data_IF_794999317924
#
_entry.id   IF_794999317924
#
_cell.length_a   1.000
_cell.length_b   1.000
_cell.length_c   1.000
_cell.angle_alpha   90.00
_cell.angle_beta   90.00
_cell.angle_gamma   90.00
#
_symmetry.space_group_name_H-M   'P 1'
#
loop_
_entity.id
_entity.type
_entity.pdbx_description
1 polymer ?
#
# COMPACT_ATOMS: atom_id res chain seq x y z
N UNK A 1 -87.88 41.07 30.70
CA UNK A 1 -86.74 41.13 32.34
C UNK A 1 -85.48 39.87 31.86
N UNK A 2 -84.33 40.80 32.16
CA UNK A 2 -83.19 39.89 31.48
C UNK A 2 -82.32 39.45 32.52
N UNK A 3 -82.01 38.17 32.19
CA UNK A 3 -80.71 37.14 32.93
C UNK A 3 -79.49 38.02 33.18
N UNK A 4 -79.51 38.44 34.64
CA UNK A 4 -77.59 38.46 34.44
C UNK A 4 -76.83 37.38 34.91
N UNK A 5 -76.01 36.76 33.86
CA UNK A 5 -75.35 35.78 34.62
C UNK A 5 -73.67 35.91 35.10
N UNK A 6 -73.50 36.14 36.36
CA UNK A 6 -72.16 36.36 36.70
C UNK A 6 -71.19 35.23 36.05
N UNK A 7 -70.32 35.95 35.71
CA UNK A 7 -68.72 34.79 35.16
C UNK A 7 -68.15 35.00 36.05
N UNK A 8 -68.03 33.79 36.75
CA UNK A 8 -66.74 33.71 37.94
C UNK A 8 -65.38 33.45 37.24
N UNK A 9 -63.99 34.48 37.24
CA UNK A 9 -62.78 34.28 36.39
C UNK A 9 -61.91 33.22 37.34
N UNK A 10 -61.41 32.14 36.82
CA UNK A 10 -60.58 31.82 37.72
C UNK A 10 -59.41 32.09 37.64
N UNK A 11 -58.37 32.43 38.16
CA UNK A 11 -57.02 32.90 38.10
C UNK A 11 -56.04 31.05 38.41
N UNK A 12 -55.84 31.00 37.31
CA UNK A 12 -54.56 29.59 37.21
C UNK A 12 -53.33 30.19 37.72
N UNK A 13 -52.71 30.12 38.69
CA UNK A 13 -51.22 30.06 38.71
C UNK A 13 -50.34 28.98 37.82
N UNK A 14 -49.75 29.09 37.04
CA UNK A 14 -48.96 28.49 36.40
C UNK A 14 -47.65 27.58 36.76
N UNK A 15 -47.10 27.56 37.52
CA UNK A 15 -45.89 27.26 37.88
C UNK A 15 -44.79 26.63 36.57
N UNK A 16 -44.06 27.32 35.72
CA UNK A 16 -43.22 27.17 35.02
C UNK A 16 -42.10 25.92 35.43
N UNK A 17 -42.25 24.82 35.40
CA UNK A 17 -41.12 23.86 35.53
C UNK A 17 -40.30 24.04 34.31
N UNK A 18 -38.76 24.11 34.29
CA UNK A 18 -37.93 24.70 33.66
C UNK A 18 -37.10 23.27 33.44
N UNK A 19 -37.52 22.44 32.56
CA UNK A 19 -36.85 21.42 32.10
C UNK A 19 -35.58 21.53 31.42
N UNK A 20 -34.36 21.40 32.05
CA UNK A 20 -33.22 21.59 31.62
C UNK A 20 -32.70 20.62 30.81
N UNK A 21 -33.00 20.52 29.52
CA UNK A 21 -32.57 19.30 28.55
C UNK A 21 -30.91 19.49 28.66
N UNK A 22 -30.38 18.36 29.17
CA UNK A 22 -28.74 17.99 29.24
C UNK A 22 -28.85 17.24 27.66
N UNK A 23 -28.09 18.29 27.19
CA UNK A 23 -27.96 17.88 25.68
C UNK A 23 -26.65 16.71 25.91
N UNK A 24 -26.91 15.57 26.30
CA UNK A 24 -25.52 14.37 25.68
C UNK A 24 -25.15 14.35 24.57
N UNK A 25 -24.28 15.14 24.42
CA UNK A 25 -23.39 15.08 22.76
C UNK A 25 -22.52 13.74 22.76
N UNK A 26 -23.65 13.14 21.57
CA UNK A 26 -22.99 11.89 21.26
C UNK A 26 -22.33 12.30 20.66
N UNK A 27 -20.56 12.21 20.50
CA UNK A 27 -19.52 11.90 20.07
C UNK A 27 -19.32 10.73 19.06
N UNK A 28 -20.70 10.83 18.06
CA UNK A 28 -20.34 9.93 16.45
C UNK A 28 -18.97 10.10 16.17
N UNK A 29 -18.40 8.89 16.85
CA UNK A 29 -16.89 8.64 16.11
C UNK A 29 -17.41 8.76 14.21
N UNK A 30 -17.06 9.90 13.56
CA UNK A 30 -16.86 9.54 12.31
C UNK A 30 -16.24 8.22 11.66
N UNK A 31 -17.67 8.05 10.77
CA UNK A 31 -17.28 6.60 10.15
C UNK A 31 -15.61 6.80 9.07
N UNK A 32 -14.90 5.94 9.49
CA UNK A 32 -13.65 6.24 9.02
C UNK A 32 -13.73 6.16 7.39
N UNK A 33 -13.38 6.59 6.56
CA UNK A 33 -13.42 6.97 5.41
C UNK A 33 -12.20 6.38 4.88
N UNK A 34 -12.41 5.67 2.81
CA UNK A 34 -11.22 5.17 2.47
C UNK A 34 -10.62 6.86 1.79
N UNK A 35 -9.45 7.11 1.67
CA UNK A 35 -8.67 7.80 1.12
C UNK A 35 -9.62 7.84 -0.39
N UNK A 36 -9.48 9.36 -1.13
CA UNK A 36 -10.23 9.29 -2.41
C UNK A 36 -8.81 8.84 -3.39
N UNK A 37 -7.88 9.12 -3.27
CA UNK A 37 -6.78 8.65 -4.19
C UNK A 37 -6.30 7.62 -3.73
N UNK A 38 -6.68 6.40 -3.02
CA UNK A 38 -6.80 5.00 -3.09
C UNK A 38 -7.09 4.68 -3.88
N UNK A 39 -6.86 3.51 -4.93
CA UNK A 39 -6.98 2.92 -6.28
C UNK A 39 -6.74 1.90 -6.55
N UNK A 40 -7.01 0.81 -7.12
CA UNK A 40 -6.59 -0.53 -6.80
C UNK A 40 -7.12 -1.45 -6.08
N UNK A 41 -6.72 -3.10 -5.94
CA UNK A 41 -6.53 -3.86 -4.57
C UNK A 41 -7.50 -3.60 -3.12
N UNK A 42 -6.43 -1.91 -2.86
CA UNK A 42 -6.16 -2.05 -1.00
C UNK A 42 -7.83 -1.46 -0.99
N UNK A 43 -8.60 -0.66 -2.49
CA UNK A 43 -9.65 0.09 -2.24
C UNK A 43 -11.17 -0.80 -2.25
N UNK A 44 -10.51 -2.15 -2.81
CA UNK A 44 -11.80 -3.08 -2.51
C UNK A 44 -12.50 -3.41 -1.23
N UNK A 45 -13.39 -4.13 -1.78
CA UNK A 45 -14.28 -4.82 -0.29
C UNK A 45 -14.03 -4.53 1.03
N UNK A 46 -14.62 -2.50 0.70
CA UNK A 46 -14.49 -2.31 2.04
C UNK A 46 -13.47 -1.06 2.07
N UNK A 47 -12.59 -1.00 1.40
CA UNK A 47 -11.14 -0.48 0.96
C UNK A 47 -10.15 -0.63 2.45
N UNK A 48 -8.91 0.34 2.18
CA UNK A 48 -8.12 0.17 3.79
C UNK A 48 -8.39 1.78 3.74
N UNK A 49 -8.50 1.95 5.20
CA UNK A 49 -9.05 3.00 6.08
C UNK A 49 -7.56 3.34 7.34
N UNK A 50 -6.84 2.33 7.52
CA UNK A 50 -5.79 2.27 8.49
C UNK A 50 -6.19 3.12 9.73
N UNK A 51 -5.31 3.95 10.37
CA UNK A 51 -5.79 4.51 11.25
C UNK A 51 -6.83 5.39 11.49
N UNK A 52 -7.63 5.58 10.39
CA UNK A 52 -8.40 6.68 10.60
C UNK A 52 -9.73 6.68 11.58
N UNK A 53 -9.86 7.14 12.26
CA UNK A 53 -10.70 7.42 13.51
C UNK A 53 -10.38 7.34 14.95
N UNK A 54 -9.06 7.16 14.88
CA UNK A 54 -8.39 6.94 16.02
C UNK A 54 -7.27 8.47 15.98
N UNK A 55 -6.42 7.99 17.23
CA UNK A 55 -5.71 9.25 17.44
C UNK A 55 -4.51 9.62 16.56
N UNK A 56 -3.89 10.90 16.36
CA UNK A 56 -2.69 11.08 15.63
C UNK A 56 -1.82 11.55 17.06
N UNK A 57 -0.81 10.77 16.71
CA UNK A 57 0.47 10.74 17.51
C UNK A 57 1.51 11.30 16.29
N UNK A 58 2.76 11.65 17.13
CA UNK A 58 3.98 12.40 16.27
C UNK A 58 5.35 11.58 16.85
N UNK A 59 6.23 10.22 16.76
CA UNK A 59 6.71 9.85 17.20
C UNK A 59 8.44 10.48 16.73
N UNK A 60 9.61 10.17 17.28
CA UNK A 60 10.89 10.80 17.04
C UNK A 60 11.60 9.95 16.99
N UNK A 61 11.12 8.73 17.91
CA UNK A 61 12.78 7.49 17.82
C UNK A 61 12.06 6.38 17.77
N UNK A 62 12.78 5.03 17.29
CA UNK A 62 12.69 3.80 16.77
C UNK A 62 11.79 3.20 18.01
N UNK A 63 12.20 3.19 19.42
CA UNK A 63 10.78 2.80 20.72
C UNK A 63 9.79 3.45 20.48
N UNK A 64 9.43 4.50 19.98
CA UNK A 64 8.29 5.30 20.36
C UNK A 64 7.29 4.70 19.16
N UNK A 65 7.79 4.89 18.22
CA UNK A 65 7.48 4.03 16.88
C UNK A 65 7.39 2.33 17.46
N UNK A 66 8.00 1.58 17.16
CA UNK A 66 7.56 0.75 18.13
C UNK A 66 6.53 0.26 18.81
N UNK A 67 5.98 1.00 19.96
CA UNK A 67 5.70 1.07 21.17
C UNK A 67 3.99 1.41 20.50
N UNK A 68 4.03 2.42 19.55
CA UNK A 68 2.47 3.00 18.87
C UNK A 68 2.19 1.65 18.05
N UNK A 69 3.18 1.81 17.08
CA UNK A 69 2.74 0.22 16.20
C UNK A 69 1.71 -0.37 17.21
N UNK A 70 2.75 -1.13 17.65
CA UNK A 70 2.33 -2.14 18.64
C UNK A 70 0.60 -1.92 19.33
N UNK A 71 0.19 -1.32 19.40
CA UNK A 71 -0.85 -0.92 20.44
C UNK A 71 -2.18 -1.85 19.32
N UNK A 72 -3.18 -2.01 20.22
CA UNK A 72 -4.25 -2.47 19.77
C UNK A 72 -5.57 -1.74 19.09
N UNK A 73 -5.46 -0.01 19.37
CA UNK A 73 -6.25 0.59 19.02
C UNK A 73 -6.26 1.20 17.44
N UNK A 74 -6.86 1.64 16.69
CA UNK A 74 -6.73 2.76 15.84
C UNK A 74 -5.61 3.54 15.83
N UNK A 75 -4.63 3.90 15.34
CA UNK A 75 -4.04 4.98 15.05
C UNK A 75 -3.30 5.42 13.91
N UNK A 76 -3.42 7.11 13.68
CA UNK A 76 -2.15 7.19 12.84
C UNK A 76 -1.06 7.86 13.49
N UNK A 77 0.06 7.17 13.13
CA UNK A 77 1.00 7.70 13.39
C UNK A 77 2.14 8.28 12.34
N UNK A 78 2.34 9.80 12.71
CA UNK A 78 3.40 10.75 12.42
C UNK A 78 5.25 10.72 12.99
N UNK A 79 5.79 9.54 11.90
CA UNK A 79 6.84 9.57 12.03
C UNK A 79 7.70 11.26 11.18
N UNK A 80 8.60 11.67 12.45
CA UNK A 80 9.13 12.85 12.28
C UNK A 80 10.90 12.63 12.47
N UNK A 81 11.04 13.03 11.16
CA UNK A 81 12.81 12.86 11.09
C UNK A 81 13.04 11.17 10.77
N UNK A 82 14.29 10.83 10.44
CA UNK A 82 15.02 9.67 10.34
C UNK A 82 15.73 8.74 11.44
N UNK A 83 14.12 7.76 11.30
CA UNK A 83 14.97 6.71 12.97
C UNK A 83 16.25 5.60 12.97
N UNK A 84 16.91 5.38 13.70
CA UNK A 84 17.86 4.69 13.68
C UNK A 84 17.19 3.44 14.22
N UNK A 85 17.19 2.22 13.16
CA UNK A 85 16.08 0.95 13.78
C UNK A 85 17.40 -0.22 13.40
N UNK A 86 16.88 -1.21 14.22
CA UNK A 86 17.58 -2.40 13.68
C UNK A 86 16.46 -3.73 13.41
N UNK A 87 16.40 -4.62 12.80
CA UNK A 87 15.26 -5.84 12.51
C UNK A 87 14.04 -5.14 12.04
N UNK A 88 12.95 -5.81 12.22
CA UNK A 88 11.71 -5.22 12.25
C UNK A 88 10.19 -4.95 13.27
N UNK A 89 10.02 -3.95 12.98
CA UNK A 89 8.94 -3.29 13.97
C UNK A 89 7.48 -4.23 13.32
N UNK A 90 6.76 -4.68 14.07
CA UNK A 90 5.44 -5.47 14.13
C UNK A 90 4.26 -4.62 14.36
N UNK A 91 3.72 -4.30 12.60
CA UNK A 91 2.53 -3.01 12.69
C UNK A 91 1.11 -3.78 13.21
N UNK A 92 0.48 -3.36 13.99
CA UNK A 92 -1.36 -3.69 14.08
C UNK A 92 -1.94 -3.39 13.32
N UNK A 93 -3.24 -4.30 13.72
CA UNK A 93 -4.10 -3.70 12.93
C UNK A 93 -4.78 -1.66 12.66
N UNK A 94 -5.08 -1.65 12.09
CA UNK A 94 -5.94 -0.07 12.14
C UNK A 94 -4.45 0.72 11.97
N UNK A 95 -3.86 0.71 11.31
CA UNK A 95 -2.74 1.70 11.76
C UNK A 95 -2.40 2.69 10.47
N UNK A 96 -2.30 3.44 10.47
CA UNK A 96 -2.39 5.13 9.08
C UNK A 96 -0.47 5.33 9.74
N UNK A 97 0.93 4.41 9.47
CA UNK A 97 2.14 5.08 9.50
C UNK A 97 2.72 6.35 7.93
N UNK A 98 3.04 7.18 8.76
CA UNK A 98 3.11 8.33 7.51
C UNK A 98 4.41 9.56 7.92
N UNK A 99 5.10 9.44 7.28
CA UNK A 99 6.30 10.50 7.52
C UNK A 99 6.03 11.89 7.32
N UNK A 100 6.51 12.35 8.37
CA UNK A 100 6.40 14.39 8.20
C UNK A 100 7.09 14.72 7.09
N UNK A 101 6.94 15.33 5.90
CA UNK A 101 7.22 16.09 5.13
C UNK A 101 8.46 15.31 4.43
N UNK A 102 9.09 15.71 3.56
CA UNK A 102 10.38 14.55 2.58
C UNK A 102 11.13 13.88 3.00
N UNK A 103 11.58 14.21 4.82
CA UNK A 103 12.83 13.49 4.92
C UNK A 103 12.75 12.62 5.98
N UNK A 104 11.18 12.24 6.39
CA UNK A 104 11.13 11.20 7.67
C UNK A 104 11.14 9.97 7.23
N UNK A 105 11.17 8.73 8.17
CA UNK A 105 11.28 7.05 7.87
C UNK A 105 12.39 6.62 8.84
N UNK A 106 12.64 5.41 8.27
CA UNK A 106 13.63 4.24 9.38
C UNK A 106 15.26 4.40 8.39
N UNK A 107 15.90 4.10 8.99
CA UNK A 107 17.30 3.26 8.38
C UNK A 107 17.77 2.59 9.30
N UNK A 108 18.37 1.49 8.49
CA UNK A 108 18.62 0.14 9.50
C UNK A 108 17.80 -0.77 9.54
N UNK A 109 16.28 -0.52 9.78
CA UNK A 109 14.91 -1.25 10.05
C UNK A 109 14.19 -0.95 9.11
N UNK A 110 12.98 -2.33 9.18
CA UNK A 110 11.91 -2.16 8.55
C UNK A 110 10.89 -2.30 9.68
N UNK A 111 9.46 -2.83 8.41
CA UNK A 111 8.02 -2.81 8.95
C UNK A 111 7.79 -4.10 9.14
N UNK A 112 6.75 -4.73 9.65
CA UNK A 112 6.27 -6.16 9.72
C UNK A 112 4.68 -6.16 9.86
N UNK A 113 3.51 -6.55 8.75
CA UNK A 113 2.73 -6.39 8.76
C UNK A 113 2.33 -7.93 8.11
N UNK A 114 2.28 -8.76 9.62
CA UNK A 114 1.73 -9.90 10.07
C UNK A 114 0.40 -10.41 10.29
N UNK A 115 0.01 -10.94 10.32
CA UNK A 115 -1.37 -11.43 10.55
C UNK A 115 -2.90 -10.37 10.95
N UNK A 116 -2.06 -9.19 10.41
CA UNK A 116 -2.99 -7.72 10.67
C UNK A 116 -3.14 -7.40 9.62
N UNK A 117 -4.48 -6.00 9.25
CA UNK A 117 -5.20 -6.03 8.38
C UNK A 117 -5.73 -4.50 8.40
N UNK A 118 -5.93 -3.75 7.65
CA UNK A 118 -6.41 -2.23 7.25
C UNK A 118 -5.14 -1.90 7.60
N UNK A 119 -3.98 -1.15 7.19
CA UNK A 119 -3.16 -0.65 7.04
C UNK A 119 -2.63 0.29 5.77
N UNK A 120 -1.66 1.47 6.12
CA UNK A 120 -1.44 2.63 5.50
C UNK A 120 -0.16 2.74 5.84
N UNK A 121 0.94 2.60 4.82
CA UNK A 121 2.29 2.78 5.12
C UNK A 121 2.48 3.74 3.83
N UNK A 122 2.43 5.68 4.39
CA UNK A 122 2.79 6.38 3.30
C UNK A 122 3.86 7.53 3.56
N UNK A 123 4.17 7.21 2.64
CA UNK A 123 5.38 9.45 2.44
C UNK A 123 6.72 8.60 3.71
N UNK A 124 7.29 7.61 3.62
CA UNK A 124 8.36 7.20 4.49
C UNK A 124 9.15 6.88 3.81
N UNK A 125 10.75 7.19 3.90
CA UNK A 125 11.63 6.93 3.75
C UNK A 125 12.28 5.60 4.29
N UNK A 126 12.49 4.33 3.66
CA UNK A 126 13.18 3.35 4.41
C UNK A 126 14.46 2.75 3.85
N UNK A 127 15.62 2.97 4.36
CA UNK A 127 16.36 2.38 3.86
C UNK A 127 17.72 1.48 4.83
N UNK A 128 18.50 0.96 3.96
CA UNK A 128 19.54 -0.40 4.49
C UNK A 128 18.76 -1.24 5.05
N UNK A 129 17.45 -1.66 5.20
CA UNK A 129 16.77 -2.98 5.90
C UNK A 129 17.80 -4.19 6.36
N UNK A 130 18.70 -4.40 6.83
CA UNK A 130 19.87 -5.44 6.84
C UNK A 130 19.31 -6.42 7.81
N UNK A 131 19.74 -7.68 7.04
CA UNK A 131 18.81 -8.76 6.91
C UNK A 131 17.48 -9.46 7.13
N UNK A 132 16.65 -7.98 6.04
CA UNK A 132 14.95 -8.06 6.79
C UNK A 132 14.65 -7.45 5.47
N UNK A 133 13.03 -7.43 5.37
CA UNK A 133 12.62 -6.81 4.35
C UNK A 133 12.35 -5.18 4.61
N UNK A 134 12.10 -3.93 3.85
CA UNK A 134 11.56 -2.53 4.30
C UNK A 134 10.65 -2.01 4.47
N UNK A 135 9.64 -3.68 3.78
CA UNK A 135 8.04 -3.45 4.43
C UNK A 135 7.83 -5.05 4.15
N UNK A 136 7.65 -6.37 5.04
CA UNK A 136 6.81 -7.27 5.18
C UNK A 136 5.64 -7.43 5.36
N UNK A 137 4.52 -7.66 4.39
CA UNK A 137 3.29 -7.90 4.44
C UNK A 137 2.96 -9.51 4.21
N UNK A 138 2.89 -9.92 4.99
CA UNK A 138 2.18 -11.84 5.67
C UNK A 138 0.84 -12.12 6.23
N UNK A 139 0.07 -12.67 5.51
CA UNK A 139 -1.57 -13.16 5.94
C UNK A 139 -1.79 -12.07 6.65
N UNK A 140 -2.13 -11.24 5.31
CA UNK A 140 -2.65 -9.68 5.78
C UNK A 140 -3.43 -9.07 4.92
N UNK A 141 -4.46 -8.56 4.82
CA UNK A 141 -5.65 -7.88 3.78
C UNK A 141 -5.77 -6.28 4.06
N UNK A 142 -5.99 -5.45 2.54
CA UNK A 142 -6.42 -4.09 2.82
C UNK A 142 -4.99 -3.74 3.40
N UNK A 143 -3.81 -3.83 2.68
CA UNK A 143 -2.68 -2.49 2.77
C UNK A 143 -2.01 -2.05 1.60
N UNK A 144 -2.38 -0.54 2.34
CA UNK A 144 -2.01 0.31 0.83
C UNK A 144 -0.28 1.01 1.31
N UNK A 145 0.64 0.62 0.65
CA UNK A 145 2.09 1.09 0.31
C UNK A 145 1.94 2.47 -0.12
N UNK A 146 2.03 3.88 -0.42
CA UNK A 146 1.39 4.87 -0.96
C UNK A 146 3.02 5.33 -0.33
N UNK A 147 3.74 6.08 -1.73
CA UNK A 147 4.79 7.56 -2.16
C UNK A 147 5.73 7.52 -1.12
N UNK A 148 5.98 5.94 -0.87
CA UNK A 148 7.05 5.99 -0.05
C UNK A 148 8.44 5.79 -0.70
N UNK A 149 9.79 6.04 -0.28
CA UNK A 149 11.12 6.07 -0.94
C UNK A 149 11.93 4.91 -0.63
N UNK A 150 12.36 3.73 -0.54
CA UNK A 150 12.73 2.42 -0.57
C UNK A 150 14.30 2.44 -0.99
N UNK A 151 15.32 1.72 -0.66
CA UNK A 151 16.39 1.31 -1.08
C UNK A 151 17.29 0.76 -0.21
N UNK A 152 18.82 0.22 -0.56
CA UNK A 152 19.39 0.01 -0.11
C UNK A 152 21.10 0.04 -0.95
N UNK A 153 21.82 -0.56 -0.89
CA UNK A 153 22.82 -0.62 -2.43
C UNK A 153 22.56 -1.86 -2.74
N UNK A 154 23.53 -2.05 -4.10
CA UNK A 154 23.84 -2.67 -4.63
C UNK A 154 25.78 -3.56 -4.58
N UNK A 155 26.26 -2.85 -3.63
CA UNK A 155 28.05 -3.02 -3.58
C UNK A 155 27.95 -4.05 -2.36
N UNK A 156 26.78 -4.72 -1.40
CA UNK A 156 26.90 -6.08 -0.80
C UNK A 156 26.46 -7.06 -1.67
N UNK A 157 26.93 -8.10 -1.22
CA UNK A 157 25.65 -9.41 -1.48
C UNK A 157 24.27 -9.12 -1.85
N UNK A 158 23.80 -10.50 -2.98
CA UNK A 158 22.02 -10.26 -2.90
C UNK A 158 21.77 -10.47 -1.49
N UNK A 159 22.14 -11.34 -0.86
CA UNK A 159 21.35 -11.76 0.87
C UNK A 159 21.43 -10.89 1.63
N UNK A 160 22.75 -9.81 1.41
CA UNK A 160 23.07 -9.01 2.64
C UNK A 160 21.56 -8.43 3.18
N UNK A 161 21.22 -7.49 1.86
CA UNK A 161 19.44 -6.88 2.21
C UNK A 161 19.03 -7.61 1.67
N UNK A 162 17.25 -7.83 2.23
CA UNK A 162 16.26 -8.90 2.22
C UNK A 162 15.44 -8.09 0.58
N UNK A 163 14.70 -8.07 0.99
CA UNK A 163 13.55 -7.17 0.01
C UNK A 163 12.93 -6.17 0.06
N UNK A 164 12.65 -5.23 -0.53
CA UNK A 164 12.24 -3.81 -0.40
C UNK A 164 10.41 -3.78 0.30
N UNK A 165 9.58 -4.82 -0.69
CA UNK A 165 8.54 -5.00 -0.77
C UNK A 165 8.36 -6.19 -0.49
N UNK A 166 8.10 -7.17 0.48
CA UNK A 166 7.66 -8.99 -0.03
C UNK A 166 6.39 -8.72 0.68
N UNK A 167 5.22 -9.91 -0.33
CA UNK A 167 4.23 -9.94 -0.12
C UNK A 167 3.78 -11.13 -0.20
N UNK A 168 3.58 -11.63 0.48
CA UNK A 168 3.18 -13.22 1.09
C UNK A 168 2.06 -14.00 1.82
N UNK A 169 2.20 -15.39 2.21
CA UNK A 169 1.60 -16.24 3.05
C UNK A 169 -0.06 -16.08 2.83
N UNK A 170 -0.71 -15.33 1.58
CA UNK A 170 -2.50 -15.30 1.45
C UNK A 170 -2.75 -13.96 1.63
N UNK A 171 -1.52 -12.95 1.46
CA UNK A 171 -1.34 -11.27 1.76
C UNK A 171 -3.11 -11.46 1.05
N UNK A 172 -3.30 -10.25 0.80
CA UNK A 172 -4.75 -10.08 -0.06
C UNK A 172 -5.30 -8.73 0.34
N UNK A 173 -5.70 -7.99 -1.33
CA UNK A 173 -6.03 -6.75 -1.26
C UNK A 173 -4.51 -5.55 -1.17
N UNK A 174 -3.68 -5.50 -1.71
CA UNK A 174 -2.57 -4.94 -1.18
C UNK A 174 -2.40 -4.03 -2.71
N UNK A 175 -1.89 -2.93 -2.23
CA UNK A 175 -1.70 -1.65 -3.64
C UNK A 175 -0.39 -1.08 -3.06
N UNK A 176 0.47 -0.88 -3.87
CA UNK A 176 1.58 -0.55 -4.31
C UNK A 176 1.36 0.77 -4.96
N UNK A 177 1.47 2.08 -4.58
CA UNK A 177 1.53 2.57 -5.47
C UNK A 177 2.38 4.51 -5.15
N UNK A 178 2.68 4.69 -6.22
CA UNK A 178 3.44 6.09 -6.08
C UNK A 178 4.81 5.92 -5.41
N UNK A 179 5.48 4.56 -5.19
CA UNK A 179 6.70 4.43 -4.51
C UNK A 179 8.30 4.66 -5.66
N UNK A 180 9.07 4.88 -4.71
CA UNK A 180 9.95 5.00 -5.39
C UNK A 180 11.24 3.97 -4.93
N UNK A 181 11.41 2.89 -5.64
CA UNK A 181 12.24 1.85 -5.14
C UNK A 181 13.33 1.61 -6.14
N UNK A 182 14.65 1.47 -5.62
CA UNK A 182 15.92 1.64 -5.79
C UNK A 182 16.80 1.08 -5.22
N UNK A 183 18.13 0.97 -6.37
CA UNK A 183 19.45 0.38 -6.05
C UNK A 183 19.53 -1.03 -4.93
N UNK A 184 18.68 -1.62 -5.92
CA UNK A 184 18.48 -2.59 -4.85
C UNK A 184 18.25 -4.53 -5.99
N UNK A 185 18.68 -5.67 -5.32
CA UNK A 185 18.89 -6.83 -5.77
C UNK A 185 17.52 -7.54 -6.03
N UNK A 186 16.84 -7.75 -5.03
CA UNK A 186 15.73 -8.13 -4.66
C UNK A 186 14.22 -7.83 -4.43
N UNK A 187 13.66 -6.45 -5.10
CA UNK A 187 13.04 -5.39 -4.75
C UNK A 187 12.00 -5.84 -4.02
N UNK A 188 10.99 -6.78 -4.99
CA UNK A 188 9.58 -7.07 -4.15
C UNK A 188 8.64 -8.22 -4.56
N UNK A 189 8.76 -9.10 -3.57
CA UNK A 189 8.69 -10.43 -4.12
C UNK A 189 6.73 -10.48 -3.70
N UNK A 190 6.20 -11.42 -4.53
CA UNK A 190 4.35 -11.83 -4.53
C UNK A 190 4.36 -12.99 -4.40
N UNK A 191 4.44 -13.92 -2.74
CA UNK A 191 4.61 -15.64 -2.88
C UNK A 191 6.11 -15.73 -3.24
N UNK A 192 5.85 -16.34 -1.56
CA UNK A 192 7.77 -16.82 -1.29
C UNK A 192 8.10 -17.85 -1.78
N UNK A 193 7.54 -18.71 -2.23
CA UNK A 193 8.15 -20.07 -2.06
C UNK A 193 7.39 -20.89 -3.24
N UNK A 194 7.51 -22.01 -4.08
CA UNK A 194 6.97 -22.45 -5.44
C UNK A 194 6.11 -24.01 -4.87
N UNK A 195 6.15 -23.87 -3.29
CA UNK A 195 5.73 -25.32 -2.68
C UNK A 195 4.42 -24.62 -1.87
N UNK A 196 4.49 -23.54 -1.94
CA UNK A 196 3.17 -22.57 -1.12
C UNK A 196 1.65 -22.59 -1.50
N UNK A 197 1.60 -23.39 -2.94
CA UNK A 197 0.55 -23.59 -3.54
C UNK A 197 -0.82 -23.56 -2.69
N UNK A 198 -0.83 -24.06 -1.78
CA UNK A 198 -1.99 -24.55 -0.89
C UNK A 198 -2.43 -23.83 0.24
N UNK A 199 -1.65 -22.49 0.35
CA UNK A 199 -1.64 -21.51 1.47
C UNK A 199 -2.18 -20.51 0.03
N UNK A 200 -1.35 -19.79 -1.06
CA UNK A 200 -1.61 -18.90 -1.75
C UNK A 200 -2.09 -18.71 -3.13
N UNK A 201 -2.89 -19.94 -3.43
CA UNK A 201 -3.73 -19.83 -4.46
C UNK A 201 -5.15 -19.71 -4.55
N UNK A 202 -5.52 -18.52 -5.12
CA UNK A 202 -6.98 -17.77 -4.88
C UNK A 202 -6.68 -16.19 -4.21
N UNK A 203 -5.29 -15.95 -3.57
CA UNK A 203 -5.13 -15.29 -2.63
C UNK A 203 -3.78 -14.51 -3.82
N UNK A 204 -3.28 -13.40 -2.81
CA UNK A 204 -2.10 -12.59 -3.20
C UNK A 204 -3.02 -11.38 -4.62
N UNK A 205 -3.85 -10.79 -4.40
CA UNK A 205 -4.13 -9.63 -5.21
C UNK A 205 -4.00 -8.51 -4.80
N UNK A 206 -2.67 -7.99 -5.82
CA UNK A 206 -2.21 -6.85 -5.88
C UNK A 206 -1.79 -5.77 -7.23
N UNK A 207 -2.04 -4.97 -6.59
CA UNK A 207 -1.94 -3.44 -8.04
C UNK A 207 -0.74 -2.72 -7.54
N UNK A 208 0.48 -2.96 -8.42
CA UNK A 208 1.29 -2.22 -8.65
C UNK A 208 1.04 -0.99 -9.60
N UNK A 209 1.17 0.24 -9.44
CA UNK A 209 0.64 1.54 -10.00
C UNK A 209 1.99 2.46 -9.62
N UNK A 210 2.38 3.29 -10.90
CA UNK A 210 2.81 4.66 -10.55
C UNK A 210 4.04 4.39 -9.49
N UNK A 211 4.33 3.84 -10.02
CA UNK A 211 5.88 3.28 -8.75
C UNK A 211 7.54 3.19 -10.00
N UNK A 212 7.97 4.52 -9.47
CA UNK A 212 9.38 4.43 -10.12
C UNK A 212 10.15 3.47 -9.22
N UNK A 213 10.89 2.61 -10.76
CA UNK A 213 11.93 1.32 -10.22
C UNK A 213 13.23 1.62 -10.53
N UNK A 214 14.29 2.01 -10.11
CA UNK A 214 15.52 2.30 -11.13
C UNK A 214 17.02 1.59 -10.36
N UNK A 215 17.82 1.37 -11.30
CA UNK A 215 19.22 0.58 -10.98
C UNK A 215 18.76 -0.67 -9.41
N UNK A 216 17.85 -1.39 -10.29
CA UNK A 216 17.17 -2.59 -9.65
C UNK A 216 17.71 -3.69 -10.30
N UNK A 217 18.11 -5.00 -9.69
CA UNK A 217 18.12 -5.88 -10.40
C UNK A 217 17.00 -6.88 -11.20
N UNK A 218 16.02 -7.27 -9.87
CA UNK A 218 15.17 -8.15 -10.10
C UNK A 218 14.06 -8.23 -9.44
N UNK A 219 12.46 -8.78 -9.51
CA UNK A 219 11.18 -8.67 -8.53
C UNK A 219 10.62 -7.55 -8.95
N UNK A 220 10.48 -6.82 -9.46
CA UNK A 220 9.78 -5.52 -10.13
C UNK A 220 8.68 -5.57 -10.12
N UNK A 221 7.29 -6.20 -10.16
CA UNK A 221 7.61 -7.20 -8.93
C UNK A 221 7.62 -8.72 -9.85
N UNK A 222 8.10 -9.77 -9.01
CA UNK A 222 7.94 -11.35 -8.98
C UNK A 222 6.88 -11.76 -8.56
N UNK A 223 5.93 -12.52 -9.19
CA UNK A 223 4.66 -12.90 -8.60
C UNK A 223 5.02 -14.60 -8.97
N UNK A 224 4.47 -15.20 -7.97
CA UNK A 224 3.95 -16.61 -7.53
C UNK A 224 2.34 -16.82 -6.99
N UNK A 225 1.58 -17.51 -8.07
CA UNK A 225 0.23 -18.20 -7.52
C UNK A 225 -1.04 -17.27 -7.86
N UNK A 226 -0.45 -15.73 -7.25
CA UNK A 226 -1.80 -14.59 -7.08
C UNK A 226 -2.07 -13.56 -8.36
N UNK A 227 -2.64 -12.95 -8.42
CA UNK A 227 -3.03 -12.06 -9.21
C UNK A 227 -3.03 -10.38 -9.18
N UNK A 228 -1.87 -10.09 -10.22
CA UNK A 228 -1.68 -8.91 -10.17
C UNK A 228 -2.00 -7.90 -11.77
N UNK A 229 -2.70 -6.73 -11.05
CA UNK A 229 -2.60 -5.57 -12.09
C UNK A 229 -1.32 -4.15 -12.17
N UNK A 230 -0.53 -4.23 -12.72
CA UNK A 230 0.93 -3.38 -13.48
C UNK A 230 0.58 -2.39 -14.18
N UNK A 231 0.67 -1.64 -13.83
CA UNK A 231 0.31 0.11 -14.71
C UNK A 231 0.86 0.95 -14.40
N UNK A 232 1.05 1.57 -15.22
CA UNK A 232 1.36 3.28 -14.98
C UNK A 232 3.02 3.50 -14.26
N UNK A 233 3.16 2.31 -14.23
CA UNK A 233 4.85 2.45 -13.62
C UNK A 233 5.77 2.37 -14.70
N UNK A 234 7.11 3.25 -14.15
CA UNK A 234 8.01 3.63 -14.76
C UNK A 234 9.72 2.72 -14.31
N UNK A 235 9.73 2.07 -15.22
CA UNK A 235 11.10 1.21 -15.05
C UNK A 235 12.27 1.68 -15.97
N UNK A 236 13.49 1.74 -14.88
CA UNK A 236 14.63 2.37 -15.92
C UNK A 236 16.15 1.92 -15.12
N UNK A 237 16.74 1.67 -16.14
CA UNK A 237 18.16 0.90 -15.82
C UNK A 237 17.94 -0.14 -14.85
N UNK A 238 17.24 -1.30 -15.00
CA UNK A 238 16.93 -2.11 -14.62
C UNK A 238 17.31 -3.76 -15.28
N UNK A 239 17.78 -4.90 -14.60
CA UNK A 239 17.74 -5.91 -15.22
C UNK A 239 16.66 -7.06 -15.38
N UNK A 240 15.93 -7.34 -14.44
CA UNK A 240 14.31 -7.83 -14.60
C UNK A 240 13.61 -7.04 -14.30
N UNK A 241 12.33 -7.02 -15.02
CA UNK A 241 10.80 -6.43 -14.43
C UNK A 241 10.33 -7.15 -13.85
N UNK A 242 9.12 -7.07 -14.89
CA UNK A 242 7.30 -7.86 -14.41
C UNK A 242 8.21 -9.44 -14.39
N UNK A 243 7.84 -10.46 -13.37
CA UNK A 243 7.98 -11.52 -13.51
C UNK A 243 6.65 -12.72 -13.35
N UNK A 244 6.12 -13.32 -13.56
CA UNK A 244 5.23 -14.48 -13.31
C UNK A 244 5.27 -15.65 -13.23
N UNK A 245 5.08 -16.32 -12.21
CA UNK A 245 5.80 -17.69 -12.28
C UNK A 245 4.68 -18.46 -11.05
N UNK A 246 4.69 -19.49 -11.72
CA UNK A 246 3.51 -20.73 -10.66
C UNK A 246 2.18 -20.61 -10.59
N UNK A 247 2.05 -20.59 -11.88
CA UNK A 247 0.49 -20.25 -12.37
C UNK A 247 0.21 -18.85 -12.37
N UNK A 248 0.81 -17.86 -11.47
CA UNK A 248 0.08 -16.67 -11.45
C UNK A 248 -0.19 -15.60 -12.61
N UNK A 249 -1.09 -14.70 -12.48
CA UNK A 249 -1.51 -14.32 -13.63
C UNK A 249 -1.64 -12.72 -13.51
N UNK A 250 -0.65 -11.99 -14.67
CA UNK A 250 -0.50 -10.44 -14.15
C UNK A 250 -1.52 -10.11 -15.49
N UNK A 251 -1.74 -8.64 -15.61
CA UNK A 251 -2.10 -7.74 -16.57
C UNK A 251 -0.74 -6.68 -16.72
N UNK A 252 -0.51 -6.51 -17.47
CA UNK A 252 1.28 -5.38 -17.64
C UNK A 252 0.31 -4.36 -18.79
N UNK A 253 0.09 -3.24 -18.53
CA UNK A 253 -0.67 -2.27 -19.51
C UNK A 253 0.07 -0.96 -18.52
N UNK A 254 -0.08 0.02 -19.91
CA UNK A 254 0.87 1.35 -19.78
C UNK A 254 1.47 1.70 -18.88
N UNK A 255 2.62 0.81 -18.65
CA UNK A 255 3.65 1.35 -18.22
C UNK A 255 4.95 1.83 -19.03
N UNK A 256 5.95 1.99 -18.90
CA UNK A 256 7.14 2.78 -19.23
C UNK A 256 8.55 1.82 -19.21
N UNK A 257 9.30 1.14 -19.63
CA UNK A 257 9.92 0.49 -19.90
C UNK A 257 11.47 1.54 -20.91
N UNK A 258 12.55 2.07 -19.48
CA UNK A 258 13.80 2.23 -20.69
C UNK A 258 15.19 1.57 -20.01
N UNK A 259 15.79 0.85 -21.00
CA UNK A 259 17.30 -0.23 -20.78
C UNK A 259 16.77 -1.00 -19.45
N UNK A 260 15.52 -1.69 -19.73
CA UNK A 260 15.49 -2.60 -19.45
C UNK A 260 15.81 -3.91 -19.85
N UNK A 261 16.61 -5.05 -19.58
CA UNK A 261 17.08 -6.30 -19.78
C UNK A 261 16.05 -7.27 -20.37
N UNK A 262 15.01 -7.53 -18.83
CA UNK A 262 13.76 -8.16 -19.92
C UNK A 262 12.74 -7.76 -19.04
N UNK A 263 11.87 -6.89 -19.40
CA UNK A 263 10.64 -5.89 -19.34
C UNK A 263 9.65 -6.69 -18.52
N UNK A 264 9.12 -8.04 -19.37
CA UNK A 264 8.38 -9.13 -18.76
C UNK A 264 8.65 -10.81 -19.43
N UNK A 265 8.51 -10.92 -18.17
CA UNK A 265 8.68 -12.58 -18.33
C UNK A 265 7.86 -13.30 -17.53
N UNK A 266 7.61 -14.62 -18.25
CA UNK A 266 6.50 -16.09 -17.66
C UNK A 266 7.43 -16.75 -17.05
N UNK A 267 8.62 -17.20 -17.62
CA UNK A 267 9.80 -18.71 -17.18
C UNK A 267 10.41 -18.13 -16.29
N UNK A 268 11.29 -19.02 -16.36
CA UNK A 268 12.82 -19.37 -15.45
C UNK A 268 12.12 -19.66 -14.04
N UNK A 269 13.24 -19.75 -13.14
CA UNK A 269 13.62 -19.86 -11.56
C UNK A 269 12.36 -20.29 -10.57
N UNK A 270 11.42 -21.09 -11.45
CA UNK A 270 10.25 -21.56 -10.32
C UNK A 270 9.90 -23.06 -11.71
N UNK A 271 9.29 -23.95 -11.00
CA UNK A 271 8.98 -24.83 -11.48
C UNK A 271 7.90 -24.90 -12.76
N UNK A 272 7.10 -24.08 -12.80
CA UNK A 272 6.15 -23.52 -13.55
C UNK A 272 5.72 -22.44 -14.31
N UNK A 273 5.90 -22.57 -15.15
CA UNK A 273 5.77 -20.59 -15.62
C UNK A 273 4.08 -20.34 -15.36
N UNK A 274 4.87 -18.69 -15.04
CA UNK A 274 3.21 -17.81 -14.79
C UNK A 274 2.54 -17.49 -16.40
N UNK A 275 1.62 -17.00 -16.21
CA UNK A 275 1.09 -16.40 -17.49
C UNK A 275 0.90 -14.51 -16.98
N UNK A 276 1.19 -14.12 -18.95
CA UNK A 276 0.86 -12.64 -18.81
C UNK A 276 -0.18 -11.82 -19.61
N UNK A 277 -0.40 -10.75 -19.60
CA UNK A 277 -1.23 -9.85 -20.60
C UNK A 277 -0.23 -8.75 -20.60
N UNK A 278 -0.26 -8.36 -21.73
CA UNK A 278 0.70 -7.45 -21.90
C UNK A 278 0.07 -6.57 -22.86
N UNK A 279 -0.26 -5.42 -22.78
CA UNK A 279 -0.57 -3.89 -23.84
C UNK A 279 -0.52 -2.60 -23.66
N UNK A 280 -0.26 -1.61 -24.10
CA UNK A 280 -0.16 -0.62 -24.32
C UNK A 280 1.11 -0.24 -23.70
N UNK A 281 2.22 -0.88 -23.14
CA UNK A 281 3.56 -0.84 -22.85
C UNK A 281 4.45 -0.02 -23.63
N UNK A 282 4.97 1.21 -23.33
CA UNK A 282 6.29 1.63 -24.11
C UNK A 282 7.76 1.17 -23.86
N UNK A 283 8.50 0.63 -24.55
CA UNK A 283 9.72 0.17 -24.60
C UNK A 283 10.69 0.69 -25.28
N UNK A 284 11.95 1.37 -24.47
CA UNK A 284 13.15 2.19 -25.12
C UNK A 284 14.26 1.64 -24.58
N UNK A 285 15.25 1.07 -25.74
CA UNK A 285 16.34 0.30 -25.64
C UNK A 285 16.33 -0.83 -24.19
N UNK A 286 15.25 -1.20 -24.42
CA UNK A 286 14.66 -3.05 -24.00
C UNK A 286 15.31 -4.25 -24.70
N UNK A 287 15.49 -5.07 -24.01
CA UNK A 287 15.58 -6.67 -24.40
C UNK A 287 14.18 -7.02 -24.71
N UNK A 288 13.89 -8.48 -25.16
CA UNK A 288 13.08 -8.56 -25.44
C UNK A 288 12.04 -9.18 -24.58
N UNK A 289 10.60 -9.05 -24.20
CA UNK A 289 9.61 -9.59 -23.76
C UNK A 289 10.17 -11.34 -23.42
N UNK A 290 9.54 -12.00 -22.66
CA UNK A 290 10.02 -13.88 -22.50
C UNK A 290 8.77 -14.30 -22.15
N UNK A 291 7.75 -14.04 -22.59
CA UNK A 291 6.02 -14.56 -22.72
C UNK A 291 5.94 -16.04 -23.01
N UNK A 292 6.05 -16.88 -22.18
CA UNK A 292 5.80 -18.41 -22.93
C UNK A 292 4.20 -18.75 -23.13
N UNK A 293 3.47 -17.84 -21.77
CA UNK A 293 2.06 -18.02 -21.67
C UNK A 293 1.15 -17.30 -21.37
N UNK A 294 0.26 -16.82 -22.26
CA UNK A 294 -0.69 -15.67 -22.50
C UNK A 294 -1.75 -15.64 -21.42
N UNK A 295 -2.24 -15.24 -20.34
CA UNK A 295 -3.09 -15.27 -19.07
C UNK A 295 -4.39 -14.52 -19.95
N UNK A 296 -5.30 -15.16 -18.90
CA UNK A 296 -6.92 -15.21 -19.06
C UNK A 296 -7.32 -13.73 -17.90
N UNK A 297 -6.30 -13.04 -16.85
CA UNK A 297 -6.40 -11.83 -16.37
C UNK A 297 -6.41 -10.60 -17.32
N UNK A 298 -7.39 -10.20 -17.79
CA UNK A 298 -7.40 -9.04 -18.97
C UNK A 298 -7.72 -7.91 -18.80
N UNK A 299 -9.26 -7.61 -17.41
CA UNK A 299 -9.27 -6.62 -16.53
C UNK A 299 -9.22 -6.60 -15.44
N UNK A 300 -8.87 -5.53 -14.79
CA UNK A 300 -8.84 -5.60 -13.29
C UNK A 300 -10.51 -5.24 -12.76
N UNK A 301 -10.28 -5.66 -11.89
CA UNK A 301 -12.01 -5.40 -11.10
C UNK A 301 -12.08 -4.61 -10.41
N UNK A 302 -11.99 -3.38 -10.42
CA UNK A 302 -11.48 -2.07 -9.79
C UNK A 302 -12.07 -1.02 -10.95
N UNK A 303 -12.20 0.07 -10.92
CA UNK A 303 -12.18 1.38 -11.99
C UNK A 303 -10.80 1.98 -11.71
N UNK A 304 -10.19 2.19 -12.71
CA UNK A 304 -8.98 3.12 -13.10
C UNK A 304 -8.79 3.51 -14.33
N UNK A 305 -7.76 4.60 -14.41
CA UNK A 305 -7.65 5.13 -15.82
C UNK A 305 -6.19 5.12 -16.36
N UNK A 306 -5.60 4.89 -16.80
CA UNK A 306 -4.56 4.32 -17.82
C UNK A 306 -4.10 6.33 -18.49
N UNK A 307 -2.86 6.32 -18.25
CA UNK A 307 -2.27 7.73 -18.46
C UNK A 307 -1.83 7.61 -19.96
N UNK A 308 -1.50 9.17 -20.51
CA UNK A 308 -1.15 8.68 -21.84
C UNK A 308 0.54 8.21 -21.78
N UNK A 309 0.97 7.14 -22.39
CA UNK A 309 1.66 6.25 -22.54
C UNK A 309 3.09 7.43 -22.68
N UNK A 310 3.36 8.81 -23.49
CA UNK A 310 4.26 9.38 -23.09
C UNK A 310 4.42 10.43 -22.31
N UNK A 311 3.72 10.52 -21.52
CA UNK A 311 3.63 10.95 -20.30
C UNK A 311 4.12 10.24 -18.80
N UNK A 312 3.51 9.10 -19.16
CA UNK A 312 3.52 7.84 -17.61
C UNK A 312 5.27 8.24 -17.07
N UNK A 313 6.41 8.66 -17.98
CA UNK A 313 8.01 8.43 -17.13
C UNK A 313 8.21 9.81 -16.13
N UNK A 314 7.32 10.98 -17.02
CA UNK A 314 7.68 12.26 -16.70
C UNK A 314 6.34 12.24 -15.34
N UNK A 315 5.22 11.48 -15.25
CA UNK A 315 4.58 11.66 -14.55
C UNK A 315 4.78 10.85 -12.86
N UNK A 316 5.56 9.78 -13.12
CA UNK A 316 6.03 8.89 -12.53
C UNK A 316 7.03 9.75 -11.85
N UNK A 317 7.97 10.02 -12.03
CA UNK A 317 8.85 10.35 -12.14
C UNK A 317 8.91 12.01 -11.40
N UNK A 318 7.74 12.52 -11.41
CA UNK A 318 7.29 14.20 -10.58
C UNK A 318 6.78 13.66 -9.57
N UNK A 319 5.77 12.59 -9.28
CA UNK A 319 4.80 11.98 -8.37
C UNK A 319 5.33 11.06 -7.14
N UNK A 320 6.26 10.03 -7.98
CA UNK A 320 6.34 9.02 -6.89
C UNK A 320 7.10 9.14 -5.73
N UNK A 321 7.55 8.41 -4.91
CA UNK A 321 8.38 8.58 -3.58
C UNK A 321 7.98 9.73 -2.82
N UNK A 322 8.78 10.53 -1.76
CA UNK A 322 8.17 11.16 -0.28
C UNK A 322 8.14 12.44 -0.73
N UNK A 323 7.37 13.36 -0.01
CA UNK A 323 7.08 14.68 -0.56
C UNK A 323 6.20 15.18 -0.92
N UNK A 324 5.57 14.45 -1.46
CA UNK A 324 4.13 14.69 -2.26
C UNK A 324 2.88 14.85 -1.83
N UNK A 325 2.84 13.61 -0.57
CA UNK A 325 1.67 13.78 0.43
C UNK A 325 1.44 14.29 1.35
N UNK A 326 1.03 14.92 2.24
CA UNK A 326 0.94 15.02 3.75
C UNK A 326 0.20 13.93 4.35
#
# INVERSE_FOLDING_TARGET
>A
MPNTRRTMTLLAIGATVAAGAVALGTNGASAATIPADQIGYAAMSGGTTGGAGGPTVTVTTWDQLKTEAGKKTAEIIKVSGMLQGSGQITVRNDKTIVGVGANSGITGGGLKISHYNNLIVRNMKISYPTGTDAITVQDADHVWIDHNELWSDRSHDIDYYDGLIDITHAADWVTVSWNKLHDHWKTSLVGHDDDNAAEDTGHLTVTYHHNEFYNDDARLPSLRFGTAHVYNNYYHDTVNAVHSRMGAQVLVEGNVFTNVGTPVKTTTLSVTDGFAVERNNRYTNCGANNITQVGTFTAAPYAYQLDPDASVAAIVTNGAGTGKVS
#
